data_IF_230898162504
#
_entry.id   IF_230898162504
#
_cell.length_a   1.000
_cell.length_b   1.000
_cell.length_c   1.000
_cell.angle_alpha   90.00
_cell.angle_beta   90.00
_cell.angle_gamma   90.00
#
_symmetry.space_group_name_H-M   'P 1'
#
loop_
_entity.id
_entity.type
_entity.pdbx_description
1 polymer ?
#
# COMPACT_ATOMS: atom_id res chain seq x y z
N UNK A 1 25.80 -1.08 20.41
CA UNK A 1 24.77 -1.98 18.99
C UNK A 1 23.88 -2.56 19.50
N UNK A 2 22.66 -1.75 19.52
CA UNK A 2 21.39 -2.90 20.31
C UNK A 2 21.32 -4.14 18.89
N UNK A 3 21.18 -5.31 19.84
CA UNK A 3 21.10 -6.65 19.50
C UNK A 3 19.58 -6.88 18.75
N UNK A 4 20.45 -7.21 17.46
CA UNK A 4 19.41 -7.74 16.52
C UNK A 4 19.00 -9.24 16.94
N UNK A 5 18.20 -9.31 17.39
CA UNK A 5 17.97 -11.13 17.88
C UNK A 5 16.87 -11.28 16.74
N UNK A 6 17.59 -12.46 15.64
CA UNK A 6 17.27 -12.95 14.95
C UNK A 6 15.55 -13.06 14.84
N UNK A 7 14.62 -12.43 14.44
CA UNK A 7 13.23 -13.08 14.75
C UNK A 7 13.29 -14.58 13.65
N UNK A 8 12.61 -15.31 14.03
CA UNK A 8 11.82 -16.25 13.32
C UNK A 8 11.21 -15.90 12.13
N UNK A 9 11.02 -16.27 10.97
CA UNK A 9 10.17 -15.26 9.46
C UNK A 9 8.97 -15.90 9.43
N UNK A 10 8.10 -14.92 10.02
CA UNK A 10 6.54 -15.36 9.75
C UNK A 10 6.46 -16.24 8.33
N UNK A 11 5.66 -17.24 8.90
CA UNK A 11 5.46 -17.72 7.54
C UNK A 11 4.01 -18.19 7.22
N UNK A 12 3.65 -18.10 5.87
CA UNK A 12 2.64 -18.12 5.35
C UNK A 12 1.83 -19.48 5.80
N UNK A 13 0.56 -20.08 6.00
CA UNK A 13 -0.01 -21.10 6.92
C UNK A 13 -1.35 -21.48 6.23
N UNK A 14 -1.38 -22.46 5.95
CA UNK A 14 -3.05 -23.39 5.39
C UNK A 14 -3.28 -24.62 6.70
N UNK A 15 -4.23 -25.06 6.59
CA UNK A 15 -4.88 -26.19 7.36
C UNK A 15 -5.25 -27.05 6.64
N UNK A 16 -4.98 -27.08 5.18
CA UNK A 16 -5.12 -28.10 4.27
C UNK A 16 -6.57 -28.49 4.08
N UNK A 17 -7.48 -27.75 4.63
CA UNK A 17 -9.29 -27.56 4.47
C UNK A 17 -9.69 -26.70 3.95
N UNK A 18 -9.11 -25.56 3.41
CA UNK A 18 -9.89 -24.80 2.62
C UNK A 18 -9.44 -23.36 3.86
N UNK A 19 -8.62 -23.60 4.74
CA UNK A 19 -8.68 -22.30 5.56
C UNK A 19 -7.11 -21.52 5.35
N UNK A 20 -6.95 -20.70 5.56
CA UNK A 20 -5.63 -19.65 5.53
C UNK A 20 -5.46 -19.12 7.27
N UNK A 21 -4.48 -18.81 7.59
CA UNK A 21 -4.11 -18.39 8.67
C UNK A 21 -4.20 -16.90 8.72
N UNK A 22 -4.44 -15.65 9.39
CA UNK A 22 -4.32 -14.28 9.68
C UNK A 22 -3.73 -14.45 10.45
N UNK A 23 -1.85 -13.75 10.55
CA UNK A 23 -1.60 -13.38 11.61
C UNK A 23 -1.93 -12.12 12.26
N UNK A 24 -2.48 -11.14 11.52
CA UNK A 24 -3.08 -10.06 11.91
C UNK A 24 -4.37 -9.88 12.97
N UNK A 25 -5.22 -10.84 12.23
CA UNK A 25 -6.51 -11.12 13.32
C UNK A 25 -6.49 -12.15 13.96
N UNK A 26 -5.64 -13.17 14.04
CA UNK A 26 -4.86 -14.09 14.71
C UNK A 26 -6.21 -15.05 14.57
N UNK A 27 -6.52 -15.56 13.91
CA UNK A 27 -7.73 -16.61 12.89
C UNK A 27 -7.49 -16.99 11.76
N UNK A 28 -8.36 -17.87 11.40
CA UNK A 28 -8.44 -19.20 10.35
C UNK A 28 -9.83 -18.63 9.50
N UNK A 29 -9.35 -18.10 8.31
CA UNK A 29 -10.18 -17.71 7.22
C UNK A 29 -10.38 -18.75 6.10
N UNK A 30 -11.38 -18.49 5.57
CA UNK A 30 -12.11 -19.64 4.15
C UNK A 30 -10.63 -18.64 3.11
N UNK A 31 -10.04 -20.06 2.55
CA UNK A 31 -9.11 -19.52 1.26
C UNK A 31 -9.90 -19.28 0.02
N UNK A 32 -10.19 -17.94 -0.08
CA UNK A 32 -10.31 -17.29 -1.46
C UNK A 32 -8.96 -16.46 -1.85
N UNK A 33 -9.10 -16.82 -3.05
CA UNK A 33 -7.65 -16.33 -3.91
C UNK A 33 -7.36 -14.86 -3.93
N UNK A 34 -7.98 -13.72 -3.33
CA UNK A 34 -7.55 -12.44 -2.72
C UNK A 34 -6.78 -12.29 -1.41
N UNK A 35 -7.37 -13.98 -0.35
CA UNK A 35 -7.05 -13.74 1.04
C UNK A 35 -5.43 -14.47 0.90
N UNK A 36 -5.24 -15.49 0.27
CA UNK A 36 -3.93 -15.70 -0.47
C UNK A 36 -2.89 -14.56 -0.51
N UNK A 37 -3.07 -13.77 -1.53
CA UNK A 37 -2.26 -12.76 -1.56
C UNK A 37 -2.18 -11.72 -0.74
N UNK A 38 -3.62 -11.41 0.35
CA UNK A 38 -3.44 -10.82 1.56
C UNK A 38 -2.13 -11.04 2.33
N UNK A 39 -2.61 -12.47 3.00
CA UNK A 39 -1.31 -13.26 4.14
C UNK A 39 -0.14 -13.84 3.76
N UNK A 40 0.07 -13.56 2.52
CA UNK A 40 1.43 -13.60 1.35
C UNK A 40 1.84 -12.37 1.74
N UNK A 41 1.27 -11.35 1.29
CA UNK A 41 1.26 -9.75 1.11
C UNK A 41 1.83 -9.44 2.62
N UNK A 42 0.99 -9.77 4.03
CA UNK A 42 1.66 -9.80 4.81
C UNK A 42 2.83 -10.18 5.29
N UNK A 43 3.20 -11.78 5.26
CA UNK A 43 4.58 -12.76 5.03
C UNK A 43 5.76 -11.10 4.73
N UNK A 44 5.49 -10.79 3.52
CA UNK A 44 6.10 -9.92 3.18
C UNK A 44 6.70 -8.66 3.65
N UNK A 45 5.76 -8.26 4.09
CA UNK A 45 5.51 -6.98 5.35
C UNK A 45 6.93 -7.14 6.25
N UNK A 46 6.40 -8.34 6.92
CA UNK A 46 6.97 -8.71 8.64
C UNK A 46 8.40 -9.11 7.77
N UNK A 47 8.61 -10.07 7.12
CA UNK A 47 9.83 -10.32 6.37
C UNK A 47 10.81 -9.39 5.35
N UNK A 48 10.42 -8.89 4.82
CA UNK A 48 11.59 -8.09 3.80
C UNK A 48 11.50 -6.41 4.56
N UNK A 49 10.29 -6.25 4.61
CA UNK A 49 9.83 -4.71 4.82
C UNK A 49 10.08 -4.27 6.43
N UNK A 50 10.09 -5.56 7.67
CA UNK A 50 10.39 -4.90 8.98
C UNK A 50 9.12 -4.54 9.77
N UNK A 51 7.94 -4.34 9.09
CA UNK A 51 6.30 -3.74 10.06
C UNK A 51 6.52 -4.95 10.74
N UNK A 52 5.73 -4.88 11.97
CA UNK A 52 5.35 -5.47 13.42
C UNK A 52 3.28 -5.67 12.65
N UNK A 53 3.30 -6.50 13.06
CA UNK A 53 2.00 -6.82 12.99
C UNK A 53 0.95 -6.40 13.28
N UNK A 54 1.49 -5.41 14.85
CA UNK A 54 0.58 -4.58 15.75
C UNK A 54 0.22 -3.05 14.74
N UNK A 55 1.24 -3.17 13.39
CA UNK A 55 1.39 -1.83 13.31
C UNK A 55 0.38 -1.98 11.86
N UNK A 56 -0.40 -3.21 11.47
CA UNK A 56 -1.65 -3.86 10.83
C UNK A 56 -2.79 -3.62 10.70
N UNK A 57 -3.67 -4.34 10.08
CA UNK A 57 -5.63 -4.40 10.49
C UNK A 57 -5.72 -4.58 9.33
N UNK A 58 -6.57 -5.78 9.12
CA UNK A 58 -7.38 -6.38 8.28
C UNK A 58 -8.89 -5.88 8.18
N UNK A 59 -9.66 -5.52 7.02
CA UNK A 59 -10.91 -6.12 7.12
C UNK A 59 -11.42 -4.38 7.81
N UNK A 60 -11.30 -3.49 7.82
CA UNK A 60 -11.84 -2.28 8.62
C UNK A 60 -12.96 -2.10 7.75
N UNK A 61 -13.88 -2.24 8.13
CA UNK A 61 -15.40 -1.76 7.71
C UNK A 61 -14.95 0.00 7.99
N UNK A 62 -15.65 1.16 7.18
CA UNK A 62 -15.39 2.15 7.36
C UNK A 62 -17.04 2.43 6.57
N UNK A 63 -18.42 3.30 7.63
CA UNK A 63 -19.48 3.76 7.43
C UNK A 63 -19.30 4.40 6.66
N UNK A 64 -20.31 4.98 5.57
CA UNK A 64 -20.11 6.21 4.95
C UNK A 64 -21.75 6.40 4.45
N UNK A 65 -23.02 6.85 5.47
CA UNK A 65 -24.29 6.64 5.09
C UNK A 65 -24.62 5.43 4.86
N UNK A 66 -25.13 5.17 3.45
CA UNK A 66 -25.86 3.49 3.34
C UNK A 66 -24.86 2.93 2.89
N UNK A 67 -23.46 2.95 2.45
CA UNK A 67 -22.70 2.55 1.92
C UNK A 67 -21.62 1.93 2.60
N UNK A 68 -21.17 0.93 3.05
CA UNK A 68 -19.89 0.67 3.77
C UNK A 68 -18.70 0.20 2.59
N UNK A 69 -17.48 0.59 2.75
CA UNK A 69 -16.25 0.23 2.19
C UNK A 69 -15.36 -0.45 3.26
N UNK A 70 -14.52 -2.05 2.63
CA UNK A 70 -13.87 -2.84 3.33
C UNK A 70 -12.37 -2.51 2.62
N UNK A 71 -11.33 -2.23 3.50
CA UNK A 71 -10.14 -2.52 3.25
C UNK A 71 -9.53 -3.65 3.10
N UNK A 72 -8.67 -3.92 2.75
CA UNK A 72 -8.14 -5.64 2.97
C UNK A 72 -7.27 -5.61 3.73
N UNK A 73 -6.15 -4.51 4.02
CA UNK A 73 -5.44 -4.35 4.69
C UNK A 73 -4.92 -2.79 5.01
N UNK A 74 -3.96 -2.59 6.14
CA UNK A 74 -4.02 -1.35 6.29
C UNK A 74 -2.68 -1.00 7.23
N UNK A 75 -2.17 -0.24 7.21
CA UNK A 75 -0.70 -0.55 8.08
C UNK A 75 -0.82 1.27 8.34
N UNK A 76 -0.60 1.45 9.46
CA UNK A 76 0.30 2.44 10.06
C UNK A 76 1.60 2.67 10.64
N UNK A 77 2.34 4.09 10.23
CA UNK A 77 3.25 4.42 10.53
C UNK A 77 3.94 3.63 11.62
N UNK A 78 3.38 3.45 13.28
CA UNK A 78 4.16 2.99 14.63
C UNK A 78 2.30 2.30 14.70
N UNK A 79 2.61 1.16 15.89
CA UNK A 79 1.68 0.57 16.54
C UNK A 79 1.24 1.73 17.52
N UNK A 80 1.87 2.57 17.75
CA UNK A 80 1.29 3.49 18.63
C UNK A 80 0.27 4.70 18.00
N UNK A 81 0.58 4.55 16.56
CA UNK A 81 -0.40 5.75 15.96
C UNK A 81 -2.00 4.54 15.58
N UNK A 82 -1.78 3.57 15.70
CA UNK A 82 -2.98 2.51 15.87
C UNK A 82 -3.81 3.08 16.83
N UNK A 83 -3.07 2.63 17.96
CA UNK A 83 -3.60 2.76 19.29
C UNK A 83 -3.90 4.24 19.74
N UNK A 84 -3.32 5.33 19.25
CA UNK A 84 -4.23 6.42 19.31
C UNK A 84 -5.09 6.76 18.31
N UNK A 85 -5.76 5.54 17.64
CA UNK A 85 -6.59 5.83 16.54
C UNK A 85 -5.88 7.22 15.24
N UNK A 86 -5.01 7.25 15.19
CA UNK A 86 -4.56 7.93 13.90
C UNK A 86 -4.84 7.73 12.53
N UNK A 87 -4.97 8.52 11.70
CA UNK A 87 -4.43 8.18 9.89
C UNK A 87 -4.02 7.28 9.77
N UNK A 88 -4.39 5.33 9.31
CA UNK A 88 -2.94 4.69 8.66
C UNK A 88 -2.36 5.45 7.97
N UNK A 89 -1.30 5.16 7.31
CA UNK A 89 -0.37 5.46 6.17
C UNK A 89 -0.44 4.76 4.84
N UNK A 90 -0.67 3.70 5.25
CA UNK A 90 -1.19 2.69 3.65
C UNK A 90 -2.23 2.16 3.55
N UNK A 91 -3.53 1.89 2.90
CA UNK A 91 -4.08 1.47 2.88
C UNK A 91 -3.98 0.57 1.23
N UNK A 92 -4.37 -0.80 1.61
CA UNK A 92 -3.68 -1.58 0.52
C UNK A 92 -5.14 -2.61 -0.09
N UNK A 93 -5.23 -2.95 -1.06
CA UNK A 93 -6.54 -3.77 -1.99
C UNK A 93 -4.95 -5.08 -2.56
N UNK A 94 -5.89 -6.07 -2.32
CA UNK A 94 -5.19 -7.04 -2.78
C UNK A 94 -6.20 -7.63 -3.58
N UNK A 95 -5.49 -8.16 -5.04
CA UNK A 95 -6.70 -8.66 -5.55
C UNK A 95 -6.18 -10.11 -6.19
N UNK A 96 -7.04 -11.05 -6.83
CA UNK A 96 -6.99 -12.19 -7.03
C UNK A 96 -5.43 -12.11 -8.03
N UNK A 97 -4.79 -13.26 -7.97
CA UNK A 97 -3.34 -13.24 -8.83
C UNK A 97 -3.89 -12.95 -10.56
N UNK A 98 -4.64 -13.91 -10.91
CA UNK A 98 -5.17 -13.93 -12.18
C UNK A 98 -5.89 -12.30 -13.09
N UNK A 99 -6.25 -11.17 -11.55
CA UNK A 99 -6.64 -10.02 -12.08
C UNK A 99 -5.79 -8.84 -12.39
N UNK A 100 -6.19 -8.44 -13.47
CA UNK A 100 -4.75 -6.88 -13.89
C UNK A 100 -5.25 -5.77 -13.56
N UNK A 101 -4.19 -5.20 -12.05
CA UNK A 101 -4.75 -3.86 -12.21
C UNK A 101 -5.38 -2.67 -12.93
N UNK A 102 -6.30 -2.26 -12.85
CA UNK A 102 -6.88 -1.20 -13.80
C UNK A 102 -6.80 -0.02 -13.35
N UNK A 103 -6.78 1.25 -13.90
CA UNK A 103 -7.52 2.62 -13.12
C UNK A 103 -8.43 2.71 -12.69
N UNK A 104 -9.15 1.44 -13.16
CA UNK A 104 -10.41 1.41 -12.29
C UNK A 104 -10.98 0.75 -10.81
N UNK A 105 -9.57 0.06 -10.47
CA UNK A 105 -9.33 -0.31 -8.99
C UNK A 105 -9.09 0.90 -8.54
N UNK A 106 -8.53 2.10 -9.34
CA UNK A 106 -7.80 3.22 -8.39
C UNK A 106 -8.91 3.68 -7.83
N UNK A 107 -10.16 4.48 -8.22
CA UNK A 107 -11.01 5.10 -8.03
C UNK A 107 -12.11 4.60 -7.20
N UNK A 108 -12.08 3.41 -6.69
CA UNK A 108 -12.15 2.48 -5.92
C UNK A 108 -11.74 2.34 -4.26
N UNK A 109 -10.26 2.07 -4.50
CA UNK A 109 -9.12 2.50 -3.19
C UNK A 109 -8.82 3.81 -2.86
N UNK A 110 -8.87 4.68 -4.07
CA UNK A 110 -8.56 6.27 -3.37
C UNK A 110 -9.99 6.78 -2.56
N UNK A 111 -10.71 6.37 -2.75
CA UNK A 111 -12.08 6.59 -2.05
C UNK A 111 -12.20 6.45 -0.63
N UNK A 112 -11.87 5.15 -0.25
CA UNK A 112 -11.43 4.74 1.24
C UNK A 112 -10.42 5.47 1.51
N UNK A 113 -9.04 5.06 1.17
CA UNK A 113 -8.05 6.26 1.46
C UNK A 113 -8.30 7.24 1.78
N UNK A 114 -8.82 8.02 1.40
CA UNK A 114 -9.70 9.54 1.48
C UNK A 114 -10.58 9.30 2.59
N UNK A 115 -11.16 8.68 2.94
CA UNK A 115 -11.98 8.52 3.99
C UNK A 115 -11.84 8.73 5.19
N UNK A 116 -10.52 7.68 5.23
CA UNK A 116 -9.20 7.46 6.48
C UNK A 116 -8.28 8.41 6.79
N UNK A 117 -8.39 9.45 5.73
CA UNK A 117 -7.00 10.25 5.42
C UNK A 117 -5.70 9.56 5.40
N UNK A 118 -5.80 8.75 4.80
CA UNK A 118 -4.39 7.57 4.51
C UNK A 118 -3.73 8.40 3.20
N UNK A 119 -2.55 8.94 3.16
CA UNK A 119 -1.45 9.41 2.47
C UNK A 119 -1.18 8.53 1.49
N UNK A 120 -1.27 7.36 1.55
CA UNK A 120 -1.28 6.17 -0.29
C UNK A 120 -2.03 5.51 0.27
N UNK A 121 -2.10 4.93 -1.27
CA UNK A 121 -2.84 3.43 -1.40
C UNK A 121 -2.50 2.75 -1.94
N UNK A 122 -2.41 1.04 -2.11
CA UNK A 122 -1.39 0.27 -2.97
C UNK A 122 -2.60 -0.56 -3.16
N UNK A 123 -2.31 -1.20 -4.49
CA UNK A 123 -3.07 -2.48 -4.87
C UNK A 123 -2.03 -3.64 -5.56
N UNK A 124 -2.41 -4.18 -5.03
CA UNK A 124 -1.53 -5.72 -4.45
C UNK A 124 -1.92 -6.62 -5.32
N UNK A 125 -1.26 -7.90 -6.21
CA UNK A 125 -1.01 -8.96 -6.16
C UNK A 125 0.28 -9.64 -6.48
N UNK A 126 0.40 -10.98 -6.76
CA UNK A 126 1.80 -11.70 -6.49
C UNK A 126 2.70 -11.25 -8.15
N UNK A 127 2.08 -10.39 -9.17
CA UNK A 127 2.50 -10.02 -10.63
C UNK A 127 2.71 -9.07 -10.37
N UNK A 128 1.90 -7.81 -9.64
CA UNK A 128 2.42 -6.52 -9.81
C UNK A 128 1.88 -6.05 -8.92
N UNK A 129 3.03 -4.58 -8.07
CA UNK A 129 2.44 -3.78 -7.38
C UNK A 129 2.04 -1.94 -7.42
N UNK A 130 1.02 -1.55 -7.50
CA UNK A 130 1.11 -0.03 -7.92
C UNK A 130 0.71 0.56 -6.22
N UNK A 131 1.64 1.94 -6.59
CA UNK A 131 1.66 2.47 -5.06
C UNK A 131 0.56 3.74 -5.62
N UNK A 132 0.04 4.18 -4.76
CA UNK A 132 -0.55 5.76 -4.90
C UNK A 132 -0.33 7.22 -4.17
N UNK A 133 -0.26 8.13 -4.61
CA UNK A 133 -0.17 9.38 -3.68
C UNK A 133 -1.80 9.39 -3.56
N UNK A 134 -2.61 9.80 -2.77
CA UNK A 134 -3.90 10.18 -2.18
C UNK A 134 -3.54 11.41 -2.66
N UNK A 135 -4.47 12.46 -3.00
CA UNK A 135 -4.98 13.89 -2.72
C UNK A 135 -5.35 14.14 -1.81
N UNK A 136 -5.04 14.96 -0.85
CA UNK A 136 -5.78 15.72 0.40
C UNK A 136 -7.28 16.51 -0.11
N UNK A 137 -7.58 16.64 1.09
CA UNK A 137 -9.26 17.32 0.30
C UNK A 137 -9.12 18.54 0.64
N UNK A 138 -8.11 18.88 1.93
CA UNK A 138 -7.81 19.86 2.36
C UNK A 138 -6.12 20.64 2.35
N UNK A 139 -6.02 21.48 1.39
CA UNK A 139 -4.59 22.22 1.16
C UNK A 139 -4.10 21.93 2.90
N UNK A 140 -2.67 22.21 3.04
CA UNK A 140 -1.80 22.41 3.85
C UNK A 140 -2.14 23.95 4.44
N UNK A 141 -2.24 24.41 5.83
CA UNK A 141 -2.42 26.09 5.89
C UNK A 141 -0.86 26.53 5.98
N UNK A 142 -0.41 27.76 5.23
CA UNK A 142 0.17 28.93 5.50
C UNK A 142 0.76 28.98 3.88
N UNK A 143 -0.26 28.43 2.80
CA UNK A 143 0.20 28.67 1.54
C UNK A 143 -0.34 29.90 0.83
N UNK A 144 0.19 30.36 -0.26
CA UNK A 144 -0.45 31.90 -0.60
C UNK A 144 -1.23 31.15 -2.03
N UNK A 145 -1.43 32.57 -2.80
CA UNK A 145 -2.70 32.22 -3.80
C UNK A 145 -2.24 31.49 -4.98
N UNK A 146 -0.36 31.09 -5.45
CA UNK A 146 0.05 30.28 -6.29
C UNK A 146 -0.23 28.97 -5.72
N UNK A 147 0.21 28.37 -4.07
CA UNK A 147 -0.24 27.81 -3.51
C UNK A 147 -1.45 26.65 -3.96
N UNK A 148 -2.68 27.45 -3.61
CA UNK A 148 -3.70 27.54 -4.14
C UNK A 148 -4.21 27.09 -4.72
N UNK A 149 -3.37 27.77 -6.06
CA UNK A 149 -3.95 27.20 -7.57
C UNK A 149 -3.54 26.01 -7.78
N UNK A 150 -1.91 25.89 -7.47
CA UNK A 150 -1.44 24.55 -7.56
C UNK A 150 -2.29 23.18 -6.47
N UNK A 151 -2.42 23.40 -5.84
CA UNK A 151 -3.16 22.56 -5.32
C UNK A 151 -4.67 21.78 -5.68
N UNK A 152 -5.58 23.18 -6.19
CA UNK A 152 -7.05 23.31 -7.05
C UNK A 152 -6.23 22.08 -8.03
N UNK A 153 -5.64 21.96 -8.83
CA UNK A 153 -5.20 21.54 -10.02
C UNK A 153 -4.53 20.65 -9.48
N UNK A 154 -3.93 19.96 -8.31
CA UNK A 154 -3.56 18.59 -7.97
C UNK A 154 -4.06 17.20 -8.29
N UNK A 155 -3.77 16.39 -8.73
CA UNK A 155 -4.94 15.06 -8.88
C UNK A 155 -3.53 14.28 -7.76
N UNK A 156 -4.38 13.02 -7.50
CA UNK A 156 -3.49 11.86 -6.95
C UNK A 156 -2.85 11.35 -8.15
N UNK A 157 -1.82 11.06 -7.91
CA UNK A 157 -1.09 10.17 -9.22
C UNK A 157 -0.50 8.64 -8.80
N UNK A 158 0.02 8.10 -9.58
CA UNK A 158 0.76 6.50 -8.99
C UNK A 158 2.12 7.25 -8.97
N UNK A 159 2.72 6.39 -7.92
CA UNK A 159 4.19 6.56 -7.76
C UNK A 159 4.87 5.45 -8.34
N UNK A 160 5.67 5.56 -9.36
CA UNK A 160 6.91 4.53 -10.15
C UNK A 160 8.30 4.74 -9.21
N UNK A 161 8.25 3.19 -8.37
CA UNK A 161 9.24 3.36 -7.95
C UNK A 161 10.31 3.04 -8.75
N UNK A 162 11.29 4.01 -9.04
CA UNK A 162 12.43 4.03 -9.98
C UNK A 162 13.61 2.93 -9.45
N UNK A 163 13.88 2.19 -9.47
CA UNK A 163 15.19 1.23 -8.81
C UNK A 163 16.28 1.32 -9.38
N UNK A 164 16.97 2.54 -8.59
CA UNK A 164 18.37 2.91 -9.06
C UNK A 164 19.15 1.58 -8.79
N UNK A 165 20.14 1.24 -9.99
CA UNK A 165 20.90 0.08 -10.28
C UNK A 165 22.17 0.03 -9.76
N UNK A 166 22.60 -0.63 -8.98
CA UNK A 166 24.72 -0.54 -9.00
C UNK A 166 24.96 -1.43 -10.53
N UNK A 167 25.86 -0.77 -11.31
CA UNK A 167 26.70 -2.19 -12.04
C UNK A 167 26.99 -3.18 -11.64
N UNK A 168 27.02 -4.56 -11.72
CA UNK A 168 27.72 -5.98 -10.75
C UNK A 168 28.84 -5.63 -11.45
N UNK A 169 29.16 -5.06 -12.21
CA UNK A 169 31.27 -5.18 -12.31
C UNK A 169 31.34 -4.36 -11.45
N UNK A 170 32.68 -4.81 -10.31
CA UNK A 170 33.00 -4.51 -9.27
C UNK A 170 34.15 -3.40 -9.85
N UNK A 171 34.81 -3.30 -11.11
CA UNK A 171 35.76 -1.90 -11.21
C UNK A 171 35.00 -1.06 -11.82
N UNK A 172 33.09 -1.36 -12.73
CA UNK A 172 32.60 -0.02 -12.73
C UNK A 172 32.26 0.81 -12.18
N UNK A 173 31.26 0.15 -10.62
CA UNK A 173 30.88 1.05 -9.49
C UNK A 173 30.09 2.43 -10.11
N UNK A 174 29.61 2.31 -11.26
CA UNK A 174 28.85 3.59 -11.92
C UNK A 174 27.37 2.73 -11.08
N UNK A 175 26.75 3.88 -10.11
CA UNK A 175 25.38 3.88 -9.84
C UNK A 175 24.63 5.04 -10.76
N UNK A 176 23.57 3.91 -11.45
CA UNK A 176 23.18 4.92 -12.58
C UNK A 176 21.53 4.96 -12.21
N UNK A 177 21.41 6.33 -12.11
CA UNK A 177 19.63 6.01 -12.06
C UNK A 177 18.57 5.49 -12.59
N UNK A 178 17.46 4.98 -12.64
CA UNK A 178 16.57 4.50 -13.33
C UNK A 178 15.70 5.58 -13.44
N UNK A 179 16.27 6.65 -12.38
CA UNK A 179 15.67 8.03 -11.91
C UNK A 179 15.43 8.90 -12.63
N UNK A 180 15.62 9.24 -13.97
CA UNK A 180 15.70 10.72 -14.91
C UNK A 180 13.99 11.08 -14.92
N UNK A 181 13.15 10.59 -14.82
CA UNK A 181 11.62 11.22 -14.38
C UNK A 181 11.10 10.08 -13.17
N UNK A 182 10.72 11.18 -12.44
CA UNK A 182 9.98 10.43 -11.49
C UNK A 182 8.86 10.43 -12.17
N UNK A 183 8.00 9.10 -12.72
CA UNK A 183 7.01 8.67 -13.66
C UNK A 183 5.80 8.89 -13.28
N UNK A 184 5.40 10.13 -12.99
CA UNK A 184 4.07 10.52 -12.52
C UNK A 184 3.33 10.03 -13.65
N UNK A 185 2.58 9.00 -12.98
CA UNK A 185 1.01 8.65 -14.41
C UNK A 185 -0.16 9.62 -13.44
N UNK A 186 -0.15 10.57 -13.95
CA UNK A 186 -1.38 11.40 -13.98
C UNK A 186 -2.54 10.63 -14.60
N UNK A 187 -3.75 10.28 -13.86
CA UNK A 187 -4.92 9.55 -14.47
C UNK A 187 -5.81 10.38 -15.36
N UNK A 188 -5.79 10.83 -15.48
CA UNK A 188 -6.29 11.87 -16.68
C UNK A 188 -5.45 11.47 -18.45
N UNK A 189 -4.74 10.70 -18.10
CA UNK A 189 -4.11 10.36 -19.70
C UNK A 189 -4.12 9.08 -19.73
N UNK A 190 -4.75 9.14 -21.12
CA UNK A 190 -5.13 7.88 -22.16
C UNK A 190 -3.65 7.21 -22.03
N UNK A 191 -3.01 6.28 -21.63
CA UNK A 191 -2.29 5.25 -21.25
C UNK A 191 -2.32 5.16 -23.36
N UNK A 192 -1.21 5.94 -24.15
CA UNK A 192 -1.25 6.06 -25.68
C UNK A 192 -0.54 4.26 -25.71
N UNK A 193 -1.78 3.88 -27.17
CA UNK A 193 -1.39 2.82 -27.76
C UNK A 193 -0.66 2.17 -28.05
#
# INVERSE_FOLDING_TARGET
MPNVEAKTPLTFRRDGKGKIWSPVRQAWFVEFPEEVVRQEFVCRLVNDYGYALDQMGEELEVQRGRQSAEADLVIWRTAQDKRDAKPPLIVVECKADNVTISPKDYAQGESYARIVDAPFFVTHNNRETRYWRVKKDRMPGGGDERDRARFQKMQSYMVLLDDKVECKNTRCRRRFEVSGIKTMAFLDEPLLR
#
